data_IF_829541279548
#
_entry.id   IF_829541279548
#
_cell.length_a   1.000
_cell.length_b   1.000
_cell.length_c   1.000
_cell.angle_alpha   90.00
_cell.angle_beta   90.00
_cell.angle_gamma   90.00
#
_symmetry.space_group_name_H-M   'P 1'
#
loop_
_entity.id
_entity.type
_entity.pdbx_description
1 polymer ?
#
# COMPACT_ATOMS: atom_id res chain seq x y z
N UNK A 1 -19.48 -20.77 18.85
CA UNK A 1 -18.53 -19.29 18.50
C UNK A 1 -17.24 -19.49 18.73
N UNK A 2 -16.49 -19.92 17.30
CA UNK A 2 -15.18 -19.34 17.39
C UNK A 2 -14.63 -18.09 18.05
N UNK A 3 -14.00 -17.92 18.75
CA UNK A 3 -13.68 -16.87 19.61
C UNK A 3 -12.65 -16.39 18.39
N UNK A 4 -12.98 -14.85 18.24
CA UNK A 4 -11.95 -14.25 16.91
C UNK A 4 -10.87 -13.74 17.80
N UNK A 5 -9.62 -13.95 18.29
CA UNK A 5 -8.67 -13.41 18.88
C UNK A 5 -8.12 -12.78 17.66
N UNK A 6 -7.31 -11.62 18.08
CA UNK A 6 -6.43 -10.76 17.29
C UNK A 6 -5.06 -11.48 17.08
N UNK A 7 -4.97 -10.94 15.81
CA UNK A 7 -3.54 -11.42 15.42
C UNK A 7 -2.58 -11.13 16.19
N UNK A 8 -2.33 -9.62 17.00
CA UNK A 8 -1.54 -8.88 17.67
C UNK A 8 -2.20 -8.72 19.21
N UNK A 9 -2.08 -9.18 19.88
CA UNK A 9 -2.50 -8.28 21.48
C UNK A 9 -1.18 -7.53 22.19
N UNK A 10 -2.07 -7.32 23.26
CA UNK A 10 -1.52 -5.66 24.10
C UNK A 10 -0.21 -6.26 24.62
N UNK A 11 0.30 -7.72 24.33
CA UNK A 11 1.43 -8.66 25.08
C UNK A 11 2.46 -8.03 23.81
N UNK A 12 1.98 -8.84 22.71
CA UNK A 12 2.83 -8.61 21.53
C UNK A 12 3.43 -7.00 21.23
N UNK A 13 2.30 -5.97 21.29
CA UNK A 13 2.61 -4.58 21.06
C UNK A 13 3.63 -4.04 22.34
N UNK A 14 3.75 -4.50 23.70
CA UNK A 14 4.41 -3.90 24.56
C UNK A 14 5.85 -4.62 24.21
N UNK A 15 6.07 -5.71 23.46
CA UNK A 15 7.31 -6.04 23.31
C UNK A 15 8.04 -5.46 22.18
N UNK A 16 7.27 -4.43 21.42
CA UNK A 16 7.60 -4.43 19.94
C UNK A 16 8.68 -2.86 20.04
N UNK A 17 9.77 -3.01 20.01
CA UNK A 17 10.72 -1.59 19.76
C UNK A 17 10.42 -1.16 18.08
N UNK A 18 9.88 -0.69 17.60
CA UNK A 18 9.86 -0.23 16.16
C UNK A 18 10.92 0.30 15.66
N UNK A 19 11.70 -0.35 15.01
CA UNK A 19 12.71 -0.13 13.90
C UNK A 19 12.61 0.28 12.11
N UNK A 20 12.44 1.18 11.93
CA UNK A 20 12.05 1.77 10.26
C UNK A 20 13.19 0.96 9.68
N UNK A 21 12.70 0.31 8.51
CA UNK A 21 13.65 -0.51 7.43
C UNK A 21 13.40 -0.17 6.23
N UNK A 22 12.39 0.78 6.24
CA UNK A 22 12.07 1.06 4.66
C UNK A 22 11.58 2.29 4.36
N UNK A 23 11.43 3.38 3.79
CA UNK A 23 10.93 4.15 3.66
C UNK A 23 10.90 5.04 1.91
N UNK A 24 9.59 5.54 1.28
CA UNK A 24 9.55 5.88 0.25
C UNK A 24 8.59 6.99 0.01
N UNK A 25 8.56 8.39 -0.42
CA UNK A 25 7.76 9.17 -0.79
C UNK A 25 7.31 9.47 -2.03
N UNK A 26 5.82 9.30 -1.82
CA UNK A 26 5.44 10.14 -3.87
C UNK A 26 4.69 10.99 -3.00
N UNK A 27 4.07 12.22 -4.23
CA UNK A 27 2.95 13.43 -4.43
C UNK A 27 1.76 12.93 -5.10
N UNK A 28 1.11 13.89 -4.32
CA UNK A 28 -0.59 14.37 -5.51
C UNK A 28 -0.69 15.19 -5.23
N UNK A 29 -1.68 15.82 -6.00
CA UNK A 29 -2.53 17.00 -6.10
C UNK A 29 -3.55 16.96 -5.26
N UNK A 30 -2.92 17.42 -4.17
CA UNK A 30 -4.58 17.76 -3.16
C UNK A 30 -5.68 18.49 -3.32
N UNK A 31 -6.03 19.49 -4.62
CA UNK A 31 -6.56 19.96 -5.47
C UNK A 31 -7.85 18.86 -5.95
N UNK A 32 -7.03 17.51 -6.41
CA UNK A 32 -7.79 16.71 -7.13
C UNK A 32 -8.65 15.67 -6.09
N UNK A 33 -9.43 16.13 -5.48
CA UNK A 33 -10.55 16.04 -4.14
C UNK A 33 -10.71 14.56 -4.13
N UNK A 34 -11.64 13.75 -5.65
CA UNK A 34 -11.49 12.06 -5.34
C UNK A 34 -10.75 11.32 -5.16
N UNK A 35 -9.19 11.64 -6.39
CA UNK A 35 -8.22 10.64 -6.35
C UNK A 35 -7.44 11.31 -4.73
N UNK A 36 -7.14 12.23 -4.28
CA UNK A 36 -6.86 12.28 -3.15
C UNK A 36 -7.38 11.38 -1.89
N UNK A 37 -9.07 11.14 -1.93
CA UNK A 37 -9.52 10.72 -1.17
C UNK A 37 -9.49 9.02 -1.28
N UNK A 38 -9.08 8.73 -2.66
CA UNK A 38 -8.92 7.53 -3.03
C UNK A 38 -7.66 6.97 -2.21
N UNK A 39 -6.47 7.80 -2.64
CA UNK A 39 -5.00 7.56 -2.22
C UNK A 39 -5.69 7.00 -0.45
N UNK A 40 -6.05 7.98 0.27
CA UNK A 40 -5.87 8.58 2.00
C UNK A 40 -7.41 6.97 2.22
N UNK A 41 -8.12 6.42 1.81
CA UNK A 41 -8.49 5.57 1.65
C UNK A 41 -7.39 3.82 1.63
N UNK A 42 -7.22 3.88 0.40
CA UNK A 42 -6.29 2.78 0.12
C UNK A 42 -4.84 2.97 1.18
N UNK A 43 -4.43 3.84 1.63
CA UNK A 43 -3.51 4.37 2.60
C UNK A 43 -3.95 3.47 3.68
N UNK A 44 -5.17 3.80 4.58
CA UNK A 44 -5.83 3.51 5.54
C UNK A 44 -5.57 2.54 5.56
N UNK A 45 -6.14 1.55 4.86
CA UNK A 45 -6.35 -0.16 4.51
C UNK A 45 -5.12 -0.70 4.93
N UNK A 46 -3.82 -0.31 4.51
CA UNK A 46 -2.75 -0.90 4.86
C UNK A 46 -2.00 -0.45 6.08
N UNK A 47 -2.30 0.50 6.44
CA UNK A 47 -1.85 1.41 7.23
C UNK A 47 -1.64 0.56 8.90
N UNK A 48 -0.66 0.02 9.35
CA UNK A 48 0.19 -0.90 10.67
C UNK A 48 -0.94 -2.26 10.51
N UNK A 49 -0.84 -2.39 9.25
CA UNK A 49 -0.72 -3.90 8.76
C UNK A 49 0.68 -4.82 9.19
N UNK A 50 0.36 -5.47 9.88
CA UNK A 50 1.05 -6.42 9.92
C UNK A 50 1.16 -7.73 9.32
N UNK A 51 2.45 -7.90 8.67
CA UNK A 51 2.99 -9.19 7.95
C UNK A 51 3.64 -10.08 8.91
N UNK A 52 3.50 -11.32 9.11
CA UNK A 52 4.30 -12.22 10.06
C UNK A 52 5.19 -12.66 9.02
N UNK A 53 6.60 -13.54 10.50
CA UNK A 53 7.64 -14.46 9.46
C UNK A 53 7.05 -15.09 8.15
N UNK A 54 7.64 -15.00 7.23
CA UNK A 54 7.29 -16.42 6.43
C UNK A 54 5.84 -15.93 5.61
N UNK A 55 4.71 -14.79 6.20
CA UNK A 55 3.39 -14.71 5.65
C UNK A 55 3.68 -13.90 4.14
N UNK A 56 2.82 -13.99 3.20
CA UNK A 56 3.03 -13.02 1.87
C UNK A 56 2.11 -12.11 1.94
N UNK A 57 2.14 -10.92 2.43
CA UNK A 57 1.33 -9.52 2.01
C UNK A 57 0.78 -9.40 0.68
N UNK A 58 -0.80 -9.07 0.47
CA UNK A 58 -1.16 -9.22 -1.14
C UNK A 58 -1.94 -7.84 -0.67
N UNK A 59 -1.57 -6.55 -1.35
CA UNK A 59 -2.16 -5.23 -1.77
C UNK A 59 -4.01 -5.58 -1.87
N UNK A 60 -4.25 -6.38 -2.93
CA UNK A 60 -5.20 -6.22 -3.00
C UNK A 60 -6.24 -6.94 -1.92
N UNK A 61 -5.65 -8.34 -1.23
CA UNK A 61 -6.30 -8.60 0.00
C UNK A 61 -6.51 -7.66 0.93
N UNK A 62 -5.52 -7.00 1.42
CA UNK A 62 -5.43 -5.80 2.43
C UNK A 62 -6.39 -4.69 2.15
N UNK A 63 -6.10 -3.71 0.71
CA UNK A 63 -6.86 -3.10 0.40
C UNK A 63 -8.31 -3.20 0.22
N UNK A 64 -8.46 -4.60 -0.45
CA UNK A 64 -9.57 -5.47 -1.05
C UNK A 64 -10.13 -4.58 -2.52
N UNK A 65 -11.97 -4.75 -2.28
CA UNK A 65 -12.26 -4.24 -3.69
C UNK A 65 -12.41 -2.64 -3.95
N UNK A 66 -12.10 -1.98 -4.37
CA UNK A 66 -12.69 -1.02 -4.84
C UNK A 66 -14.10 -0.45 -5.14
N UNK A 67 -14.92 -0.02 -4.21
CA UNK A 67 -16.44 0.22 -4.74
C UNK A 67 -16.46 1.48 -3.82
N UNK A 68 -18.10 2.13 -4.45
CA UNK A 68 -18.51 3.41 -4.12
C UNK A 68 -19.31 2.96 -2.48
N UNK A 69 -19.66 1.98 -2.58
CA UNK A 69 -19.51 1.53 -1.31
C UNK A 69 -19.03 1.51 -0.40
N UNK A 70 -17.66 1.30 -0.16
CA UNK A 70 -16.42 1.89 0.60
C UNK A 70 -15.92 2.97 -0.04
N UNK A 71 -16.75 4.01 0.06
CA UNK A 71 -16.15 5.32 -0.96
C UNK A 71 -15.34 5.70 -1.33
N UNK A 72 -14.82 4.33 -2.49
CA UNK A 72 -14.14 5.25 -3.27
C UNK A 72 -15.10 5.85 -4.23
N UNK A 73 -14.24 6.78 -5.18
CA UNK A 73 -14.41 7.47 -5.58
C UNK A 73 -14.25 7.42 -7.41
N UNK A 74 -14.89 7.91 -8.14
CA UNK A 74 -14.42 7.95 -9.73
C UNK A 74 -13.06 9.31 -9.82
N UNK A 75 -12.00 8.92 -10.51
CA UNK A 75 -10.99 10.04 -10.38
C UNK A 75 -9.81 9.14 -11.77
N UNK A 76 -9.41 9.81 -12.52
CA UNK A 76 -8.32 9.19 -13.62
C UNK A 76 -7.36 8.10 -13.58
N UNK A 77 -8.12 6.89 -14.08
CA UNK A 77 -7.34 5.68 -14.05
C UNK A 77 -6.70 5.18 -15.36
N UNK A 78 -5.55 4.23 -15.63
CA UNK A 78 -5.07 3.88 -16.79
C UNK A 78 -6.04 2.32 -17.39
N UNK A 79 -6.55 2.44 -18.56
CA UNK A 79 -7.23 0.92 -18.64
C UNK A 79 -6.90 0.84 -20.00
N UNK A 80 -5.53 -0.59 -20.08
CA UNK A 80 -5.40 -0.99 -21.24
C UNK A 80 -4.57 0.19 -21.85
N UNK A 81 -3.80 0.92 -21.48
CA UNK A 81 -2.37 2.10 -21.69
C UNK A 81 -3.39 3.48 -21.89
N UNK A 82 -4.54 3.24 -22.12
CA UNK A 82 -5.45 5.22 -22.49
C UNK A 82 -6.14 5.67 -21.40
N UNK A 83 -5.87 6.41 -20.73
CA UNK A 83 -6.65 7.25 -19.74
C UNK A 83 -7.95 7.64 -20.18
N UNK A 84 -8.38 7.53 -18.90
CA UNK A 84 -10.06 6.85 -18.47
C UNK A 84 -10.60 7.54 -17.47
N UNK A 85 -11.90 7.61 -17.11
CA UNK A 85 -12.00 7.54 -15.46
C UNK A 85 -12.85 6.52 -14.57
N UNK A 86 -12.24 6.33 -13.49
CA UNK A 86 -12.86 4.81 -12.92
C UNK A 86 -13.15 4.93 -11.47
N UNK A 87 -13.89 3.97 -10.83
CA UNK A 87 -13.17 3.98 -9.52
C UNK A 87 -12.04 3.57 -9.13
N UNK A 88 -11.96 4.30 -7.77
CA UNK A 88 -10.41 4.11 -7.29
C UNK A 88 -9.04 4.43 -8.04
N UNK A 89 -9.23 5.47 -9.22
CA UNK A 89 -8.11 6.35 -9.47
C UNK A 89 -7.15 6.90 -8.55
N UNK A 90 -5.91 6.86 -8.63
CA UNK A 90 -4.57 6.99 -8.01
C UNK A 90 -4.37 5.78 -6.90
N UNK A 91 -5.07 4.51 -6.72
CA UNK A 91 -4.31 3.41 -5.87
C UNK A 91 -2.92 3.03 -6.38
N UNK A 92 -3.03 3.00 -7.40
CA UNK A 92 -1.75 2.17 -7.80
C UNK A 92 -0.24 3.12 -7.88
N UNK A 93 -0.65 4.78 -7.14
CA UNK A 93 0.46 5.81 -6.64
C UNK A 93 0.84 4.69 -5.44
N UNK A 94 -0.28 4.02 -4.43
CA UNK A 94 -0.08 3.75 -2.63
C UNK A 94 0.60 2.67 -3.04
N UNK A 95 0.35 1.34 -3.87
CA UNK A 95 1.32 0.20 -3.77
C UNK A 95 2.41 0.44 -4.85
N UNK A 96 2.46 1.50 -5.49
CA UNK A 96 3.76 1.89 -6.03
C UNK A 96 4.56 2.29 -4.78
N UNK A 97 4.21 3.23 -4.32
CA UNK A 97 5.38 3.91 -2.75
C UNK A 97 5.28 2.66 -1.98
N UNK A 98 4.48 1.74 -2.06
CA UNK A 98 4.66 0.57 -0.50
C UNK A 98 5.84 -0.40 -1.59
N UNK A 99 5.50 -0.58 -2.44
CA UNK A 99 6.31 -1.28 -3.37
C UNK A 99 8.19 -1.30 -3.33
N UNK A 100 8.34 0.39 -3.59
CA UNK A 100 9.63 0.95 -3.26
C UNK A 100 10.09 0.99 -2.05
N UNK A 101 9.23 1.22 -0.91
CA UNK A 101 9.49 1.16 0.60
C UNK A 101 10.17 -0.41 0.90
N UNK A 102 9.45 -1.27 0.12
CA UNK A 102 9.64 -3.06 0.69
C UNK A 102 11.00 -2.61 -0.09
N UNK A 103 10.99 -2.52 -1.38
CA UNK A 103 12.44 -2.89 -1.85
C UNK A 103 14.38 -1.62 -1.54
N UNK A 104 13.78 -0.84 -0.54
CA UNK A 104 14.11 0.07 -0.17
C UNK A 104 14.51 -0.74 1.43
N UNK A 105 13.61 -1.56 1.60
CA UNK A 105 13.96 -2.62 3.17
C UNK A 105 14.58 -4.13 2.64
N UNK A 106 14.74 -4.00 1.35
CA UNK A 106 15.27 -5.31 0.96
C UNK A 106 14.44 -6.92 0.75
N UNK A 107 13.16 -6.44 0.76
CA UNK A 107 11.76 -7.21 1.30
C UNK A 107 12.02 -7.96 -0.37
N UNK A 108 11.45 -9.52 0.23
CA UNK A 108 11.18 -10.07 -0.72
C UNK A 108 10.56 -9.83 -1.60
N UNK A 109 10.20 -8.98 -3.33
CA UNK A 109 9.13 -9.27 -4.24
C UNK A 109 8.54 -10.66 -4.49
N UNK A 110 7.10 -10.62 -4.26
CA UNK A 110 6.36 -11.54 -4.93
C UNK A 110 6.01 -11.68 -6.08
N UNK A 111 4.90 -10.80 -6.27
CA UNK A 111 4.30 -10.23 -7.45
C UNK A 111 4.68 -8.69 -7.85
N UNK A 112 4.63 -8.25 -9.16
CA UNK A 112 4.77 -6.83 -9.23
C UNK A 112 4.45 -6.98 -10.66
N UNK A 113 3.60 -5.87 -11.17
CA UNK A 113 3.35 -5.94 -12.79
C UNK A 113 4.11 -4.37 -12.81
N UNK A 114 4.31 -3.82 -14.25
CA UNK A 114 4.49 -2.27 -14.70
C UNK A 114 3.25 -2.04 -15.48
N UNK A 115 2.54 -0.58 -15.17
CA UNK A 115 2.00 -0.26 -16.59
C UNK A 115 2.26 0.13 -17.77
N UNK A 116 2.07 -0.25 -18.80
CA UNK A 116 2.20 -0.32 -19.69
C UNK A 116 3.21 1.15 -20.51
N UNK A 117 2.73 2.09 -19.51
CA UNK A 117 2.95 3.65 -19.96
C UNK A 117 3.85 3.98 -18.31
N UNK A 118 4.10 4.67 -19.11
CA UNK A 118 4.87 5.69 -17.22
C UNK A 118 4.00 6.73 -16.80
N UNK A 119 3.96 6.48 -15.56
CA UNK A 119 3.10 6.86 -14.73
C UNK A 119 4.11 8.54 -13.75
N UNK A 120 3.44 9.36 -13.58
CA UNK A 120 4.43 10.84 -13.27
C UNK A 120 4.85 10.82 -11.95
N UNK A 121 4.11 9.60 -11.10
CA UNK A 121 4.41 9.54 -9.28
C UNK A 121 5.56 8.83 -9.28
N UNK A 122 6.51 7.87 -9.79
CA UNK A 122 7.59 7.42 -9.23
C UNK A 122 8.19 7.22 -10.72
N UNK A 123 9.75 7.16 -10.56
CA UNK A 123 10.89 6.70 -11.53
C UNK A 123 10.32 5.62 -13.15
N UNK A 124 10.80 5.52 -14.39
CA UNK A 124 10.62 4.27 -14.91
C UNK A 124 10.98 2.61 -14.26
N UNK A 125 9.95 1.94 -14.06
CA UNK A 125 10.71 0.24 -13.41
C UNK A 125 10.05 0.44 -11.95
N UNK A 126 9.91 1.67 -11.62
CA UNK A 126 9.63 2.33 -9.73
C UNK A 126 7.98 1.85 -9.64
N UNK A 127 7.14 1.64 -10.58
CA UNK A 127 5.81 0.93 -10.35
C UNK A 127 5.45 0.15 -9.82
N UNK A 128 3.52 -0.18 -9.36
CA UNK A 128 3.36 -1.44 -9.10
C UNK A 128 1.58 -1.17 -9.52
N UNK A 129 1.57 -1.50 -10.40
CA UNK A 129 -0.13 -1.69 -11.34
C UNK A 129 -0.64 -2.67 -10.25
N UNK A 130 -1.78 -2.25 -9.77
CA UNK A 130 -2.80 -3.03 -8.87
C UNK A 130 -3.81 -2.74 -9.16
N UNK A 131 -4.87 -3.93 -9.93
CA UNK A 131 -5.85 -4.05 -10.52
C UNK A 131 -7.21 -4.98 -9.19
N UNK A 132 -8.46 -4.91 -8.75
CA UNK A 132 -9.75 -5.84 -8.41
C UNK A 132 -9.37 -6.79 -9.33
N UNK A 133 -9.32 -8.22 -9.14
CA UNK A 133 -9.70 -9.32 -10.12
C UNK A 133 -8.32 -9.33 -11.39
N UNK A 134 -7.60 -8.82 -10.94
CA UNK A 134 -6.21 -8.78 -12.24
C UNK A 134 -4.96 -8.35 -11.12
N UNK A 135 -3.95 -7.39 -11.73
CA UNK A 135 -2.41 -7.28 -11.37
C UNK A 135 -2.99 -7.33 -9.68
N UNK A 136 -1.92 -7.81 -8.95
CA UNK A 136 -1.41 -7.20 -7.83
C UNK A 136 0.06 -7.14 -7.13
N UNK A 137 0.32 -6.52 -6.37
CA UNK A 137 1.45 -6.35 -5.31
C UNK A 137 1.38 -6.77 -4.33
N UNK A 138 2.47 -7.90 -4.52
CA UNK A 138 2.94 -8.88 -2.77
C UNK A 138 4.24 -8.98 -2.75
N UNK A 139 4.82 -9.06 -1.59
CA UNK A 139 5.77 -9.49 -1.02
C UNK A 139 5.62 -10.33 0.33
N UNK A 140 6.96 -10.91 0.37
CA UNK A 140 7.11 -12.10 1.56
C UNK A 140 7.75 -11.61 2.74
N UNK A 141 7.40 -11.18 4.00
CA UNK A 141 8.35 -11.59 5.00
C UNK A 141 9.21 -12.48 5.38
N UNK A 142 10.55 -11.70 5.11
CA UNK A 142 11.41 -12.95 5.36
C UNK A 142 12.40 -12.66 6.42
N UNK A 143 11.69 -11.97 7.30
CA UNK A 143 12.64 -11.66 8.71
C UNK A 143 11.93 -12.45 9.72
N UNK A 144 12.54 -12.77 10.77
CA UNK A 144 12.07 -13.35 11.80
C UNK A 144 10.99 -12.96 13.23
N UNK A 145 10.73 -11.56 12.99
CA UNK A 145 10.14 -10.69 13.45
C UNK A 145 8.71 -10.49 12.37
N UNK A 146 7.42 -10.03 13.14
CA UNK A 146 6.82 -9.38 12.13
C UNK A 146 7.50 -7.84 11.40
N UNK A 147 6.77 -7.09 10.65
CA UNK A 147 6.81 -5.79 10.20
C UNK A 147 5.84 -5.30 9.94
N UNK A 148 5.33 -4.11 10.86
CA UNK A 148 4.48 -3.32 10.34
C UNK A 148 4.49 -1.68 9.14
N UNK A 149 3.76 -1.81 8.39
CA UNK A 149 3.39 -0.29 7.48
C UNK A 149 2.62 0.61 8.15
N UNK A 150 3.38 1.61 8.63
CA UNK A 150 2.41 3.21 8.82
C UNK A 150 2.63 4.24 7.74
N UNK A 151 1.78 3.27 6.90
CA UNK A 151 1.44 4.72 5.54
C UNK A 151 1.01 5.72 5.64
N UNK A 152 0.07 6.13 6.78
CA UNK A 152 -0.51 7.81 6.67
C UNK A 152 -0.61 8.68 8.17
N UNK A 153 -0.07 9.90 7.44
CA UNK A 153 -0.46 11.09 8.16
C UNK A 153 -1.12 12.04 7.86
N UNK A 154 -2.55 11.79 8.03
CA UNK A 154 -3.40 12.77 7.48
C UNK A 154 -3.09 14.15 7.66
N UNK A 155 -2.19 14.60 8.92
CA UNK A 155 -1.36 16.13 9.15
C UNK A 155 -0.45 17.09 7.36
N UNK A 156 -0.19 16.26 6.35
CA UNK A 156 0.77 16.41 5.54
C UNK A 156 0.30 16.64 4.40
N UNK A 157 0.45 17.74 3.85
CA UNK A 157 -0.06 18.53 2.61
C UNK A 157 0.55 17.66 1.09
N UNK A 158 -0.11 16.72 0.85
CA UNK A 158 -0.15 16.01 -0.39
C UNK A 158 0.81 15.00 -0.57
N UNK A 159 1.31 14.52 0.69
CA UNK A 159 2.58 13.41 0.74
C UNK A 159 1.85 12.63 0.63
N UNK A 160 2.20 10.71 0.46
CA UNK A 160 1.78 9.83 0.62
C UNK A 160 3.40 9.06 1.19
N UNK A 161 3.14 8.36 2.14
CA UNK A 161 4.78 7.53 2.79
C UNK A 161 4.58 6.03 2.84
N UNK A 162 5.43 5.13 2.29
CA UNK A 162 5.49 4.19 2.51
C UNK A 162 6.43 3.88 3.41
N UNK A 163 6.01 3.67 4.64
CA UNK A 163 7.04 3.00 5.84
C UNK A 163 7.03 2.10 6.20
N UNK A 164 8.27 0.93 6.35
CA UNK A 164 8.10 -0.08 7.01
C UNK A 164 9.13 -0.33 8.15
N UNK A 165 8.43 -1.04 9.03
CA UNK A 165 9.20 -1.34 10.50
C UNK A 165 9.08 -2.66 10.33
N UNK A 166 10.97 -3.22 11.26
CA UNK A 166 10.55 -4.33 11.60
C UNK A 166 10.73 -4.53 13.26
N UNK A 167 10.77 -5.32 13.68
CA UNK A 167 10.68 -5.51 15.23
C UNK A 167 11.96 -5.93 15.18
N UNK A 168 12.46 -5.22 16.80
CA UNK A 168 14.37 -5.97 16.81
C UNK A 168 13.48 -6.98 18.17
#
# INVERSE_FOLDING_TARGET
>A
MLAIHPKVDSEILAEIREKKIGEYRTYFNVNNKNRSNNISLAAEAINNYVVFPGEVFSFNQAVGKRSVEKGYMLARVIVKGEFSEGIGGGICQVSSTLFNAIDNAGLQTVQRYSHTRSVPYVPSGRDATVSWYGPDFSFKNKYNQPDPDPCYDPRRNGEYHGLLFRYD
#
